data_IF_302019353147
#
_entry.id   IF_302019353147
#
_cell.length_a   1.000
_cell.length_b   1.000
_cell.length_c   1.000
_cell.angle_alpha   90.00
_cell.angle_beta   90.00
_cell.angle_gamma   90.00
#
_symmetry.space_group_name_H-M   'P 1'
#
loop_
_entity.id
_entity.type
_entity.pdbx_description
1 polymer ?
#
# COMPACT_ATOMS: atom_id res chain seq x y z
N UNK A 1 5.80 -9.64 46.05
CA UNK A 1 5.94 -9.45 44.42
C UNK A 1 5.28 -8.08 43.95
N UNK A 2 6.26 -7.05 43.77
CA UNK A 2 5.53 -5.80 43.99
C UNK A 2 5.58 -5.13 42.62
N UNK A 3 4.78 -4.24 42.79
CA UNK A 3 4.29 -2.96 41.62
C UNK A 3 5.92 -2.68 40.78
N UNK A 4 6.35 -2.53 41.67
CA UNK A 4 8.07 -2.29 40.85
C UNK A 4 8.49 -3.10 39.70
N UNK A 5 7.81 -4.23 40.06
CA UNK A 5 8.18 -5.34 38.67
C UNK A 5 7.73 -5.42 37.54
N UNK A 6 6.68 -4.61 37.65
CA UNK A 6 5.54 -3.95 36.48
C UNK A 6 5.69 -2.52 36.16
N UNK A 7 6.45 -2.12 36.56
CA UNK A 7 7.19 -0.67 36.31
C UNK A 7 8.40 -0.90 35.27
N UNK A 8 9.20 -1.66 36.17
CA UNK A 8 10.73 -2.20 35.47
C UNK A 8 10.56 -2.56 34.05
N UNK A 9 9.01 -3.13 33.73
CA UNK A 9 9.27 -4.13 32.56
C UNK A 9 8.48 -3.23 31.64
N UNK A 10 7.71 -2.26 32.22
CA UNK A 10 7.03 -0.98 31.53
C UNK A 10 8.42 0.21 30.78
N UNK A 11 9.46 0.55 31.63
CA UNK A 11 10.41 1.00 31.68
C UNK A 11 11.79 0.52 30.51
N UNK A 12 11.96 -0.78 31.00
CA UNK A 12 12.14 -1.61 29.63
C UNK A 12 11.70 -1.53 28.32
N UNK A 13 10.32 -1.73 28.69
CA UNK A 13 9.43 -1.22 27.21
C UNK A 13 9.45 -0.37 26.33
N UNK A 14 9.49 0.63 27.09
CA UNK A 14 10.00 2.12 26.49
C UNK A 14 11.00 2.23 26.13
N UNK A 15 11.79 1.70 26.66
CA UNK A 15 13.62 2.17 26.38
C UNK A 15 13.95 0.77 25.07
N UNK A 16 13.02 0.24 24.87
CA UNK A 16 13.27 -0.58 23.28
C UNK A 16 12.08 0.05 22.39
N UNK A 17 10.74 0.92 22.99
CA UNK A 17 10.08 1.47 21.81
C UNK A 17 10.84 2.92 21.59
N UNK A 18 11.70 3.39 22.50
CA UNK A 18 12.16 5.21 21.99
C UNK A 18 13.56 4.72 21.39
N UNK A 19 14.43 3.24 21.54
CA UNK A 19 15.57 2.56 20.56
C UNK A 19 14.78 2.48 19.23
N UNK A 20 13.79 1.77 18.59
CA UNK A 20 13.29 1.48 17.65
C UNK A 20 12.89 2.79 16.82
N UNK A 21 12.30 4.08 17.84
CA UNK A 21 11.86 5.22 16.82
C UNK A 21 12.58 5.81 16.61
N UNK A 22 14.31 5.67 17.04
CA UNK A 22 15.61 6.58 16.85
C UNK A 22 15.73 5.60 15.23
N UNK A 23 15.97 4.47 15.84
CA UNK A 23 16.12 3.61 14.52
C UNK A 23 16.22 4.11 13.00
N UNK A 24 14.23 4.12 13.23
CA UNK A 24 13.96 4.13 12.03
C UNK A 24 13.07 5.99 11.58
N UNK A 25 13.60 6.62 12.57
CA UNK A 25 13.74 8.23 12.22
C UNK A 25 15.41 8.67 12.03
N UNK A 26 16.13 7.85 12.04
CA UNK A 26 17.21 7.98 11.57
C UNK A 26 17.47 7.15 9.88
N UNK A 27 16.65 6.52 9.82
CA UNK A 27 16.26 5.38 8.78
C UNK A 27 15.87 6.71 7.51
N UNK A 28 14.51 6.97 8.08
CA UNK A 28 13.67 8.25 7.53
C UNK A 28 14.81 9.26 6.88
N UNK A 29 15.40 9.93 7.69
CA UNK A 29 16.19 11.42 7.74
C UNK A 29 17.53 10.52 6.56
N UNK A 30 17.66 9.58 6.49
CA UNK A 30 19.07 8.79 5.71
C UNK A 30 18.58 8.94 4.01
N UNK A 31 16.57 8.30 4.10
CA UNK A 31 16.55 8.12 2.71
C UNK A 31 15.99 9.51 2.30
N UNK A 32 15.68 10.19 3.35
CA UNK A 32 15.68 11.90 2.84
C UNK A 32 16.63 12.33 2.10
N UNK A 33 18.00 12.03 2.36
CA UNK A 33 18.81 12.74 1.71
C UNK A 33 19.25 12.08 0.75
N UNK A 34 19.20 10.67 1.01
CA UNK A 34 19.39 10.01 -0.66
C UNK A 34 18.36 10.51 -1.83
N UNK A 35 17.25 10.72 -1.09
CA UNK A 35 15.74 11.55 -2.14
C UNK A 35 16.41 12.92 -3.08
N UNK A 36 16.86 13.57 -1.67
CA UNK A 36 16.84 14.98 -2.08
C UNK A 36 18.45 15.18 -2.76
N UNK A 37 19.49 14.18 -2.73
CA UNK A 37 20.66 14.23 -3.51
C UNK A 37 20.34 13.81 -4.97
N UNK A 38 19.44 12.15 -4.99
CA UNK A 38 18.82 11.59 -6.47
C UNK A 38 18.51 12.53 -7.29
N UNK A 39 17.78 14.01 -6.63
CA UNK A 39 16.91 14.60 -7.69
C UNK A 39 17.15 15.77 -8.19
N UNK A 40 16.93 16.71 -9.14
CA UNK A 40 17.45 17.47 -9.69
C UNK A 40 16.54 18.81 -10.05
N UNK A 41 15.94 19.19 -8.78
CA UNK A 41 14.59 19.58 -8.60
C UNK A 41 14.38 20.02 -7.67
N UNK A 42 13.70 21.12 -7.44
CA UNK A 42 13.52 21.42 -6.01
C UNK A 42 12.00 20.62 -5.58
N UNK A 43 11.40 19.90 -4.81
CA UNK A 43 10.55 18.98 -4.62
C UNK A 43 10.53 18.47 -3.10
N UNK A 44 9.32 18.84 -2.73
CA UNK A 44 8.86 18.55 -1.46
C UNK A 44 8.43 16.63 -0.77
N UNK A 45 9.81 16.47 -0.17
CA UNK A 45 9.94 14.89 0.11
C UNK A 45 8.96 14.74 1.66
N UNK A 46 7.87 13.82 1.31
CA UNK A 46 7.30 13.46 2.41
C UNK A 46 7.51 11.48 2.75
N UNK A 47 8.03 11.43 3.62
CA UNK A 47 8.73 10.08 3.59
C UNK A 47 7.49 9.50 5.24
N UNK A 48 6.85 8.40 4.59
CA UNK A 48 5.83 7.62 5.66
C UNK A 48 6.40 6.23 6.23
N UNK A 49 6.45 5.65 7.51
CA UNK A 49 6.63 4.60 7.82
C UNK A 49 5.35 3.62 7.57
N UNK A 50 5.46 2.88 6.99
CA UNK A 50 4.36 1.59 6.64
C UNK A 50 4.41 0.61 7.65
N UNK A 51 3.37 -0.62 7.54
CA UNK A 51 3.20 -1.41 8.99
C UNK A 51 4.32 -2.81 8.92
N UNK A 52 5.40 -2.44 8.52
CA UNK A 52 6.24 -4.06 7.84
C UNK A 52 7.12 -3.32 7.21
N UNK A 53 8.61 -2.80 7.81
CA UNK A 53 9.62 -2.57 7.24
C UNK A 53 9.87 -2.31 5.72
N UNK A 54 8.87 -0.82 5.82
CA UNK A 54 8.66 -0.52 4.34
C UNK A 54 8.69 1.52 4.55
N UNK A 55 9.25 2.01 3.76
CA UNK A 55 8.74 3.33 3.92
C UNK A 55 8.28 3.85 2.59
N UNK A 56 7.05 4.58 2.32
CA UNK A 56 6.50 5.24 1.71
C UNK A 56 6.98 6.68 1.73
N UNK A 57 7.85 6.56 0.27
CA UNK A 57 8.55 8.47 -0.17
C UNK A 57 7.80 8.49 -1.19
N UNK A 58 7.14 10.00 -0.83
CA UNK A 58 6.04 11.35 -1.40
C UNK A 58 6.94 12.17 -2.13
N UNK A 59 7.32 12.21 -3.20
CA UNK A 59 7.87 13.25 -3.77
C UNK A 59 6.61 14.46 -4.51
N UNK A 60 6.59 15.59 -3.97
CA UNK A 60 6.14 16.25 -4.92
C UNK A 60 6.87 17.67 -5.38
N UNK A 61 7.26 17.96 -6.92
CA UNK A 61 8.15 19.00 -7.40
C UNK A 61 7.45 20.23 -6.84
N UNK A 62 8.21 21.14 -6.32
CA UNK A 62 7.73 22.40 -6.11
C UNK A 62 6.97 23.06 -7.18
N UNK A 63 7.57 23.05 -8.54
CA UNK A 63 6.81 23.74 -9.56
C UNK A 63 5.28 22.81 -9.82
N UNK A 64 4.92 21.68 -9.31
CA UNK A 64 3.16 21.39 -9.43
C UNK A 64 2.42 22.04 -8.08
N UNK A 65 2.93 22.45 -7.00
CA UNK A 65 2.32 23.18 -6.47
C UNK A 65 1.69 24.15 -6.55
N UNK A 66 2.92 24.96 -6.93
CA UNK A 66 2.95 26.96 -7.38
C UNK A 66 2.16 26.31 -8.33
N UNK A 67 2.32 25.64 -9.18
CA UNK A 67 0.88 25.77 -10.52
C UNK A 67 -0.74 25.43 -9.70
N UNK A 68 -0.85 24.27 -8.82
CA UNK A 68 -2.31 23.98 -7.95
C UNK A 68 -2.41 25.30 -7.77
N UNK A 69 -1.55 25.93 -6.68
CA UNK A 69 -2.29 27.47 -5.64
C UNK A 69 -2.32 28.63 -6.96
N UNK A 70 -2.18 28.55 -8.02
CA UNK A 70 -1.93 29.57 -8.82
C UNK A 70 -3.66 28.78 -9.51
N UNK A 71 -3.89 27.93 -9.77
CA UNK A 71 -5.44 27.50 -9.86
C UNK A 71 -6.53 27.67 -9.18
N UNK A 72 -5.72 27.66 -7.70
CA UNK A 72 -6.94 27.67 -6.31
C UNK A 72 -7.32 29.02 -6.51
N UNK A 73 -6.35 30.06 -6.32
CA UNK A 73 -6.29 31.02 -6.67
C UNK A 73 -7.13 32.20 -7.63
N UNK A 74 -7.06 31.35 -8.68
CA UNK A 74 -8.66 31.91 -9.59
C UNK A 74 -9.96 31.77 -9.52
N UNK A 75 -10.43 30.71 -8.02
CA UNK A 75 -11.48 30.31 -7.04
C UNK A 75 -12.59 29.86 -7.88
N UNK A 76 -12.51 29.56 -9.11
CA UNK A 76 -13.76 28.71 -10.24
C UNK A 76 -12.74 27.09 -10.03
N UNK A 77 -12.06 26.83 -9.74
CA UNK A 77 -11.33 25.64 -10.19
C UNK A 77 -10.54 24.95 -8.59
N UNK A 78 -10.88 23.90 -8.04
CA UNK A 78 -9.88 23.28 -7.55
C UNK A 78 -9.24 21.75 -8.24
N UNK A 79 -7.72 22.40 -7.89
CA UNK A 79 -6.64 21.02 -8.56
C UNK A 79 -6.25 20.68 -6.87
N UNK A 80 -5.18 19.16 -6.83
CA UNK A 80 -4.82 18.45 -6.36
C UNK A 80 -3.94 17.84 -7.34
N UNK A 81 -2.35 17.90 -6.85
CA UNK A 81 -1.39 17.16 -7.26
C UNK A 81 -1.22 16.34 -5.94
N UNK A 82 -1.07 15.05 -6.57
CA UNK A 82 -0.48 13.64 -6.20
C UNK A 82 0.97 13.56 -6.45
N UNK A 83 1.98 13.51 -5.27
CA UNK A 83 3.07 13.10 -5.81
C UNK A 83 3.83 12.26 -6.56
N UNK A 84 4.93 11.51 -6.73
CA UNK A 84 5.82 10.01 -7.26
C UNK A 84 5.53 9.82 -5.34
N UNK A 85 5.12 8.78 -5.93
CA UNK A 85 5.13 7.55 -4.58
C UNK A 85 5.84 6.35 -4.89
N UNK A 86 7.19 6.84 -4.26
CA UNK A 86 8.38 5.42 -4.11
C UNK A 86 7.80 4.46 -2.97
N UNK A 87 8.09 2.98 -3.04
CA UNK A 87 8.31 2.25 -1.55
C UNK A 87 9.16 1.91 -1.52
N UNK A 88 9.67 1.66 -0.42
CA UNK A 88 11.00 1.29 0.08
C UNK A 88 10.79 0.06 0.94
N UNK A 89 11.03 -1.10 0.62
CA UNK A 89 10.96 -2.15 1.31
C UNK A 89 12.48 -3.24 1.86
N UNK A 90 12.32 -3.69 2.93
CA UNK A 90 13.64 -4.53 3.04
C UNK A 90 13.07 -6.05 2.83
N UNK A 91 13.36 -6.34 1.53
CA UNK A 91 12.87 -7.64 1.13
C UNK A 91 12.82 -7.94 -0.45
N UNK A 92 12.73 -8.80 -1.46
CA UNK A 92 12.52 -8.68 -2.76
C UNK A 92 10.61 -8.39 -3.22
N UNK A 93 11.10 -7.50 -4.78
CA UNK A 93 10.39 -6.54 -4.55
C UNK A 93 9.10 -7.03 -5.23
N UNK A 94 8.34 -8.14 -4.88
CA UNK A 94 6.77 -8.97 -4.80
C UNK A 94 5.53 -7.91 -4.33
N UNK A 95 5.97 -6.84 -3.25
CA UNK A 95 5.47 -6.15 -2.47
C UNK A 95 4.40 -5.08 -3.16
N UNK A 96 5.32 -4.50 -3.84
CA UNK A 96 5.21 -2.85 -4.71
C UNK A 96 4.07 -2.55 -5.35
N UNK A 97 3.02 -3.23 -5.40
CA UNK A 97 1.82 -2.35 -5.63
C UNK A 97 0.96 -1.80 -4.57
N UNK A 98 0.29 -0.58 -4.72
CA UNK A 98 -0.46 0.00 -3.28
C UNK A 98 -1.41 -1.15 -3.14
N UNK A 99 -2.21 -0.85 -1.93
CA UNK A 99 -3.53 -2.16 -1.60
C UNK A 99 -4.58 -1.50 -2.75
N UNK A 100 -5.05 -0.47 -3.13
CA UNK A 100 -5.51 -0.28 -4.16
C UNK A 100 -5.17 -0.99 -5.47
N UNK A 101 -3.58 -0.88 -5.55
CA UNK A 101 -3.42 -1.28 -7.23
C UNK A 101 -3.22 -2.75 -7.28
N UNK A 102 -2.90 -3.56 -5.60
CA UNK A 102 -3.74 -5.06 -5.66
C UNK A 102 -5.27 -5.23 -5.74
N UNK A 103 -5.69 -4.28 -5.39
CA UNK A 103 -7.34 -4.66 -5.11
C UNK A 103 -7.78 -4.41 -6.31
N UNK A 104 -7.40 -3.59 -7.45
CA UNK A 104 -7.69 -3.44 -8.98
C UNK A 104 -7.04 -4.77 -9.69
N UNK A 105 -5.51 -5.02 -9.31
CA UNK A 105 -5.10 -6.27 -10.63
C UNK A 105 -6.21 -7.42 -10.09
N UNK A 106 -6.42 -7.35 -8.39
CA UNK A 106 -6.93 -9.00 -8.54
C UNK A 106 -8.29 -8.73 -9.08
N UNK A 107 -9.10 -7.58 -8.84
CA UNK A 107 -10.41 -7.59 -9.72
C UNK A 107 -10.31 -7.33 -11.43
N UNK A 108 -9.48 -7.23 -11.79
CA UNK A 108 -8.72 -7.42 -13.07
C UNK A 108 -8.51 -8.85 -13.55
N UNK A 109 -8.37 -9.29 -12.70
CA UNK A 109 -7.66 -11.36 -12.98
C UNK A 109 -9.48 -11.84 -12.82
N UNK A 110 -10.16 -11.58 -11.61
CA UNK A 110 -11.62 -11.77 -11.41
C UNK A 110 -12.35 -11.67 -12.45
N UNK A 111 -12.22 -10.30 -13.12
CA UNK A 111 -13.24 -10.31 -14.46
C UNK A 111 -12.58 -10.84 -15.73
N UNK A 112 -11.72 -10.63 -15.54
CA UNK A 112 -10.53 -11.57 -17.08
C UNK A 112 -11.56 -13.08 -17.30
N UNK A 113 -11.14 -13.12 -15.77
CA UNK A 113 -11.22 -15.34 -15.71
C UNK A 113 -12.81 -15.22 -15.74
N UNK A 114 -13.97 -14.94 -15.16
CA UNK A 114 -15.16 -14.64 -15.10
C UNK A 114 -15.54 -14.87 -16.97
N UNK A 115 -15.49 -13.78 -17.32
CA UNK A 115 -15.41 -13.48 -18.90
C UNK A 115 -14.89 -14.70 -19.61
N UNK A 116 -13.91 -15.30 -19.12
CA UNK A 116 -13.06 -16.65 -19.89
C UNK A 116 -13.97 -18.11 -19.84
N UNK A 117 -15.06 -17.74 -18.27
CA UNK A 117 -16.00 -18.57 -18.28
C UNK A 117 -16.95 -18.18 -17.91
N UNK A 118 -17.61 -17.84 -18.99
CA UNK A 118 -18.90 -16.97 -19.27
C UNK A 118 -19.59 -17.85 -19.16
N UNK A 119 -19.46 -19.87 -19.43
CA UNK A 119 -20.50 -20.61 -19.75
C UNK A 119 -20.36 -21.18 -18.11
N UNK A 120 -19.55 -20.63 -17.20
CA UNK A 120 -20.00 -21.62 -15.78
C UNK A 120 -20.17 -19.91 -14.75
N UNK A 121 -20.94 -20.66 -13.52
CA UNK A 121 -21.24 -19.65 -12.45
C UNK A 121 -20.16 -18.70 -12.09
N UNK A 122 -19.12 -18.84 -12.29
CA UNK A 122 -17.99 -17.73 -12.57
C UNK A 122 -16.59 -17.80 -12.72
N UNK A 123 -15.43 -17.70 -12.24
CA UNK A 123 -14.18 -17.69 -12.25
C UNK A 123 -13.79 -18.89 -11.04
N UNK A 124 -13.05 -19.56 -10.86
CA UNK A 124 -12.83 -20.70 -9.87
C UNK A 124 -11.90 -20.13 -9.34
N UNK A 125 -11.62 -19.95 -8.12
CA UNK A 125 -10.95 -19.38 -6.60
C UNK A 125 -9.34 -20.04 -6.54
N UNK A 126 -9.24 -21.39 -6.79
CA UNK A 126 -8.18 -21.96 -6.93
C UNK A 126 -7.33 -21.02 -8.55
N UNK A 127 -8.30 -20.98 -9.28
CA UNK A 127 -7.48 -20.30 -10.44
C UNK A 127 -7.15 -18.85 -10.58
N UNK A 128 -8.46 -17.87 -9.76
CA UNK A 128 -7.89 -16.75 -9.17
C UNK A 128 -6.55 -17.10 -8.40
N UNK A 129 -6.12 -17.27 -7.66
CA UNK A 129 -5.18 -17.40 -6.66
C UNK A 129 -3.92 -17.90 -7.47
N UNK A 130 -3.78 -18.93 -8.18
CA UNK A 130 -2.77 -19.06 -9.48
C UNK A 130 -2.62 -17.83 -10.27
N UNK A 131 -3.50 -17.38 -10.60
CA UNK A 131 -3.27 -16.00 -11.50
C UNK A 131 -2.83 -15.10 -10.72
N UNK A 132 -3.05 -14.86 -9.53
CA UNK A 132 -2.47 -13.54 -8.50
C UNK A 132 -1.25 -13.45 -8.40
N UNK A 133 0.06 -14.52 -8.54
CA UNK A 133 1.21 -14.10 -8.69
C UNK A 133 1.01 -13.74 -10.18
N UNK A 134 0.53 -13.25 -10.95
CA UNK A 134 0.86 -12.50 -12.26
C UNK A 134 0.90 -11.18 -12.43
N UNK A 135 0.22 -11.16 -10.98
CA UNK A 135 0.27 -9.38 -10.46
C UNK A 135 0.97 -9.33 -9.22
N UNK A 136 1.73 -10.02 -8.74
CA UNK A 136 2.67 -9.92 -7.56
C UNK A 136 2.30 -10.48 -6.22
N UNK A 137 1.42 -11.44 -6.74
CA UNK A 137 0.35 -11.41 -5.05
C UNK A 137 0.24 -12.58 -4.45
N UNK A 138 0.84 -12.86 -3.29
CA UNK A 138 1.13 -14.43 -2.97
C UNK A 138 -0.21 -15.32 -2.84
N UNK A 139 -0.37 -16.27 -2.62
CA UNK A 139 -1.76 -17.10 -2.58
C UNK A 139 -2.05 -16.62 -1.05
N UNK A 140 -1.51 -16.74 0.16
CA UNK A 140 -2.13 -16.17 1.24
C UNK A 140 -3.15 -14.98 1.37
N UNK A 141 -2.24 -14.21 0.52
CA UNK A 141 -2.63 -12.67 0.81
C UNK A 141 -3.69 -12.32 -0.31
N UNK A 142 -3.50 -13.16 -1.55
CA UNK A 142 -5.16 -13.23 -2.39
C UNK A 142 -6.10 -13.73 -2.00
N UNK A 143 -6.01 -14.73 -0.91
CA UNK A 143 -7.13 -15.47 -0.04
C UNK A 143 -8.18 -14.25 0.76
N UNK A 144 -6.87 -13.40 1.70
CA UNK A 144 -7.52 -12.75 2.51
C UNK A 144 -8.21 -11.13 1.34
N UNK A 145 -7.54 -11.23 -0.13
CA UNK A 145 -8.11 -9.67 -0.15
C UNK A 145 -9.35 -10.23 -0.86
N UNK A 146 -9.22 -11.34 -1.48
CA UNK A 146 -10.56 -12.04 -1.68
C UNK A 146 -11.59 -11.93 -1.13
N UNK A 147 -11.39 -12.33 0.28
CA UNK A 147 -12.70 -12.13 1.47
C UNK A 147 -13.05 -10.71 1.44
N UNK A 148 -12.05 -9.58 1.34
CA UNK A 148 -12.35 -8.16 1.61
C UNK A 148 -13.56 -7.87 0.53
N UNK A 149 -12.63 -8.01 -0.49
CA UNK A 149 -13.71 -8.08 -1.60
C UNK A 149 -15.35 -8.63 -1.56
N UNK A 150 -16.01 -9.70 -1.03
CA UNK A 150 -16.71 -10.14 -0.80
C UNK A 150 -17.50 -9.43 0.40
N UNK A 151 -16.44 -9.10 1.45
CA UNK A 151 -17.21 -8.37 2.61
C UNK A 151 -17.78 -7.06 2.38
N UNK A 152 -16.64 -6.41 1.08
CA UNK A 152 -16.84 -4.75 0.62
C UNK A 152 -18.32 -5.11 -0.62
N UNK A 153 -18.63 -6.07 -0.79
CA UNK A 153 -20.05 -6.82 -1.86
C UNK A 153 -19.15 -6.19 -3.24
N UNK A 154 -17.60 -6.31 -3.98
CA UNK A 154 -17.52 -6.03 -5.10
C UNK A 154 -17.50 -7.03 -5.81
N UNK A 155 -17.41 -8.15 -5.41
CA UNK A 155 -17.48 -9.73 -5.51
C UNK A 155 -18.26 -10.59 -4.98
N UNK A 156 -19.02 -11.50 -5.90
CA UNK A 156 -19.87 -12.46 -4.65
C UNK A 156 -19.53 -13.91 -5.27
N UNK A 157 -20.20 -14.70 -4.58
CA UNK A 157 -20.20 -16.33 -4.69
C UNK A 157 -21.33 -16.84 -5.08
N UNK A 158 -21.81 -16.84 -6.57
CA UNK A 158 -22.62 -17.42 -6.97
C UNK A 158 -22.59 -18.87 -6.66
N UNK A 159 -21.71 -19.91 -6.48
CA UNK A 159 -21.70 -20.75 -6.13
C UNK A 159 -20.07 -21.00 -5.48
N UNK A 160 -20.47 -22.45 -4.13
CA UNK A 160 -19.43 -22.34 -3.17
C UNK A 160 -18.12 -22.91 -4.24
N UNK A 161 -16.40 -22.08 -4.35
CA UNK A 161 -15.79 -22.00 -5.01
C UNK A 161 -15.56 -21.26 -6.21
N UNK A 162 -16.36 -20.51 -6.99
CA UNK A 162 -16.82 -19.56 -7.60
C UNK A 162 -16.76 -18.04 -7.79
N UNK A 163 -16.41 -17.13 -8.21
CA UNK A 163 -16.45 -15.69 -7.94
C UNK A 163 -16.70 -15.35 -9.22
N UNK A 164 -17.47 -14.33 -9.03
CA UNK A 164 -18.11 -13.15 -10.26
C UNK A 164 -18.25 -11.64 -9.50
N UNK A 165 -17.20 -10.83 -10.31
CA UNK A 165 -17.69 -9.53 -9.96
C UNK A 165 -18.95 -8.93 -10.20
N UNK A 166 -19.45 -8.02 -9.37
CA UNK A 166 -20.92 -7.23 -9.61
C UNK A 166 -20.37 -5.80 -10.49
#
# INVERSE_FOLDING_TARGET
MSVEVAFDHLDSSNDLEQEAEEHRERAAEKLRELVEDGIDFDAEVTIEHGETDSFSVTVVPDALKDFTDSILEEGEYGASVSGARLLVSRGESDLLLSQRDRIKGLKDIIAALSDHYSNEPGAPIDVIIQQSSRVGMDPDKAEQEIESLRRKGEVYEPQNGYLRTT
#
